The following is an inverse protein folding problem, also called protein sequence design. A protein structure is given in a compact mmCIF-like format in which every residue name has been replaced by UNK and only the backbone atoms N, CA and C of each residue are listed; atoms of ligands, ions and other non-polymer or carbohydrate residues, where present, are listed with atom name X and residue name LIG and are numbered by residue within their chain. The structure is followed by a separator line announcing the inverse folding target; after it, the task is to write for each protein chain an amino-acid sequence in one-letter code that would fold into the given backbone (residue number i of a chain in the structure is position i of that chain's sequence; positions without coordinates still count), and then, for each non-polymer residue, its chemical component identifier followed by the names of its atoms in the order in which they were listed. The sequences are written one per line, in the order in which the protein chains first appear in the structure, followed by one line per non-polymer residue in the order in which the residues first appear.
data_IF_084454647353
#
_entry.id   IF_084454647353
#
_cell.length_a   1.000
_cell.length_b   1.000
_cell.length_c   1.000
_cell.angle_alpha   90.00
_cell.angle_beta   90.00
_cell.angle_gamma   90.00
#
_symmetry.space_group_name_H-M   'P 1'
#
loop_
_entity.id
_entity.type
_entity.pdbx_description
1 polymer ?
#
# COMPACT_ATOMS: atom_id res chain seq x y z
N UNK A 1 -6.02 -21.07 -28.86
CA UNK A 1 -7.00 -20.05 -27.77
C UNK A 1 -6.31 -19.86 -26.58
N UNK A 2 -5.66 -20.73 -25.89
CA UNK A 2 -5.15 -20.20 -24.58
C UNK A 2 -4.10 -19.40 -24.73
N UNK A 3 -3.42 -19.14 -25.37
CA UNK A 3 -1.89 -18.09 -25.19
C UNK A 3 -2.93 -16.48 -25.52
N UNK A 4 -3.83 -16.87 -26.90
CA UNK A 4 -4.32 -15.49 -27.43
C UNK A 4 -5.55 -15.00 -25.66
N UNK A 5 -6.08 -15.94 -25.60
CA UNK A 5 -6.80 -15.46 -23.87
C UNK A 5 -5.68 -14.92 -22.73
N UNK A 6 -5.20 -15.35 -22.54
CA UNK A 6 -3.64 -15.01 -21.58
C UNK A 6 -3.53 -13.89 -22.06
N UNK A 7 -3.24 -13.45 -23.25
CA UNK A 7 -2.33 -12.00 -23.60
C UNK A 7 -3.21 -11.04 -23.84
N UNK A 8 -5.08 -11.75 -24.10
CA UNK A 8 -5.99 -10.49 -23.98
C UNK A 8 -6.30 -9.85 -22.40
N UNK A 9 -6.20 -11.18 -21.67
CA UNK A 9 -6.40 -10.76 -20.19
C UNK A 9 -5.32 -10.09 -19.65
N UNK A 10 -4.37 -10.16 -20.08
CA UNK A 10 -2.66 -8.99 -19.19
C UNK A 10 -3.24 -7.87 -19.80
N UNK A 11 -3.35 -7.28 -21.50
CA UNK A 11 -3.31 -6.50 -21.73
C UNK A 11 -4.64 -5.70 -21.51
N UNK A 12 -5.72 -6.34 -21.21
CA UNK A 12 -6.62 -5.89 -19.98
C UNK A 12 -7.02 -5.43 -19.14
N UNK A 13 -5.69 -6.36 -17.81
CA UNK A 13 -5.24 -5.91 -16.62
C UNK A 13 -4.67 -4.21 -16.65
N UNK A 14 -3.60 -4.42 -17.61
CA UNK A 14 -2.31 -3.14 -17.53
C UNK A 14 -3.13 -2.06 -18.01
N UNK A 15 -4.49 -2.24 -19.18
CA UNK A 15 -5.52 -0.76 -19.54
C UNK A 15 -6.23 -0.54 -18.13
N UNK A 16 -6.34 -1.58 -17.51
CA UNK A 16 -7.57 -0.92 -16.18
C UNK A 16 -6.47 -0.18 -14.84
N UNK A 17 -5.03 -0.64 -15.02
CA UNK A 17 -4.64 -0.68 -13.79
C UNK A 17 -3.96 1.43 -14.45
N UNK A 18 -3.54 1.39 -15.72
CA UNK A 18 -3.05 2.76 -16.38
C UNK A 18 -4.35 3.41 -16.07
N UNK A 19 -5.79 3.48 -16.72
CA UNK A 19 -6.60 4.08 -16.47
C UNK A 19 -7.06 4.50 -14.71
N UNK A 20 -7.04 3.56 -13.89
CA UNK A 20 -7.02 3.37 -12.76
C UNK A 20 -5.63 4.31 -11.76
N UNK A 21 -4.55 4.25 -12.48
CA UNK A 21 -3.70 4.94 -11.62
C UNK A 21 -3.89 6.69 -12.58
N UNK A 22 -4.11 6.71 -13.50
CA UNK A 22 -4.65 7.82 -13.71
C UNK A 22 -5.45 8.94 -13.44
N UNK A 23 -6.75 8.11 -13.00
CA UNK A 23 -7.69 8.88 -12.19
C UNK A 23 -6.92 9.03 -11.10
N UNK A 24 -6.45 7.97 -10.20
CA UNK A 24 -5.77 8.32 -8.95
C UNK A 24 -4.72 9.81 -8.64
N UNK A 25 -4.09 9.73 -9.71
CA UNK A 25 -3.24 11.07 -10.18
C UNK A 25 -3.94 12.25 -9.92
N UNK A 26 -4.95 12.24 -10.80
CA UNK A 26 -6.35 13.27 -11.56
C UNK A 26 -6.62 13.82 -10.03
N UNK A 27 -7.46 12.78 -9.41
CA UNK A 27 -8.07 13.03 -8.15
C UNK A 27 -6.76 13.80 -6.85
N UNK A 28 -5.90 13.43 -7.31
CA UNK A 28 -4.78 14.17 -6.12
C UNK A 28 -4.59 15.63 -6.96
N UNK A 29 -4.58 15.59 -7.98
CA UNK A 29 -4.24 17.31 -8.58
C UNK A 29 -5.52 18.31 -8.07
N UNK A 30 -7.03 17.12 -8.04
CA UNK A 30 -8.05 18.24 -7.29
C UNK A 30 -8.04 18.88 -5.94
N UNK A 31 -7.44 18.06 -5.25
CA UNK A 31 -7.25 18.42 -3.97
C UNK A 31 -5.83 18.99 -3.77
N UNK A 32 -5.28 19.58 -4.28
CA UNK A 32 -3.87 20.47 -4.43
C UNK A 32 -2.75 19.71 -4.19
N UNK A 33 -2.61 18.17 -4.41
CA UNK A 33 -1.05 17.37 -4.46
C UNK A 33 -0.97 17.12 -5.61
N UNK A 34 0.39 17.61 -6.44
CA UNK A 34 0.84 17.09 -7.26
C UNK A 34 1.70 16.02 -7.34
N UNK A 35 0.96 14.73 -6.79
CA UNK A 35 1.47 13.35 -6.66
C UNK A 35 2.54 13.23 -8.03
N UNK A 36 2.74 13.49 -8.91
CA UNK A 36 2.45 13.27 -10.82
C UNK A 36 4.87 13.66 -10.16
N UNK A 37 4.36 14.93 -9.24
CA UNK A 37 6.01 15.27 -9.71
C UNK A 37 6.48 14.87 -8.62
N UNK A 38 6.09 14.23 -7.61
CA UNK A 38 6.76 13.17 -6.98
C UNK A 38 7.19 11.75 -6.78
N UNK A 39 6.58 11.44 -8.10
CA UNK A 39 6.86 9.65 -8.73
C UNK A 39 8.28 10.00 -9.26
N UNK A 40 9.34 9.02 -9.55
CA UNK A 40 10.32 8.85 -9.79
C UNK A 40 10.04 8.41 -11.61
N UNK A 41 11.24 8.38 -12.47
CA UNK A 41 10.55 7.81 -13.83
C UNK A 41 10.84 6.09 -13.37
N UNK A 42 10.14 5.22 -14.35
CA UNK A 42 9.61 3.88 -14.21
C UNK A 42 11.58 3.13 -14.68
N UNK A 43 11.13 1.89 -13.68
CA UNK A 43 11.91 1.01 -13.87
C UNK A 43 12.19 0.16 -15.13
N UNK A 44 13.51 -0.35 -15.73
CA UNK A 44 13.61 -0.78 -16.63
C UNK A 44 13.39 -2.11 -16.74
N UNK A 45 13.41 -3.26 -17.56
CA UNK A 45 13.12 -4.54 -17.54
C UNK A 45 13.93 -5.22 -16.81
N UNK A 46 15.40 -4.66 -16.86
CA UNK A 46 16.68 -4.89 -15.79
C UNK A 46 16.69 -4.63 -14.77
N UNK A 47 16.15 -3.42 -14.05
CA UNK A 47 16.05 -3.17 -12.76
C UNK A 47 15.21 -4.14 -11.98
N UNK A 48 14.37 -4.16 -12.57
CA UNK A 48 12.85 -5.36 -12.39
C UNK A 48 13.60 -6.82 -12.35
N UNK A 49 14.40 -6.99 -13.08
CA UNK A 49 14.83 -8.86 -13.28
C UNK A 49 15.74 -9.06 -12.01
N UNK A 50 16.51 -7.92 -12.01
CA UNK A 50 18.31 -7.84 -11.01
C UNK A 50 17.28 -7.98 -9.66
N UNK A 51 15.43 -7.50 -8.99
CA UNK A 51 15.03 -7.54 -7.75
C UNK A 51 14.93 -8.73 -8.16
N UNK A 52 13.46 -9.44 -9.00
CA UNK A 52 13.39 -10.73 -8.96
C UNK A 52 14.83 -11.93 -8.94
N UNK A 53 15.29 -11.78 -9.37
CA UNK A 53 16.21 -12.52 -9.62
C UNK A 53 17.46 -12.37 -7.37
N UNK A 54 17.07 -11.57 -7.17
CA UNK A 54 17.87 -11.00 -5.74
C UNK A 54 16.29 -12.19 -4.59
N UNK A 55 15.32 -11.53 -5.17
CA UNK A 55 14.48 -12.61 -4.02
C UNK A 55 13.94 -13.66 -3.94
N UNK A 56 14.24 -14.57 -5.19
CA UNK A 56 14.45 -15.47 -6.11
C UNK A 56 12.54 -16.31 -6.41
N UNK A 57 12.02 -15.08 -6.38
CA UNK A 57 10.76 -15.38 -7.17
C UNK A 57 10.05 -14.30 -8.09
N UNK A 58 9.13 -14.51 -9.08
CA UNK A 58 9.08 -13.52 -10.06
C UNK A 58 8.06 -12.10 -9.23
N UNK A 59 8.13 -10.74 -9.48
CA UNK A 59 6.97 -10.17 -9.27
C UNK A 59 5.76 -10.29 -9.45
N UNK A 60 4.33 -10.13 -9.62
CA UNK A 60 3.45 -10.20 -9.54
C UNK A 60 3.19 -9.09 -11.27
N UNK A 61 2.72 -9.17 -11.99
CA UNK A 61 2.50 -8.85 -13.45
C UNK A 61 2.19 -7.24 -12.87
N UNK A 62 1.00 -7.17 -12.66
CA UNK A 62 0.95 -5.92 -12.44
C UNK A 62 1.19 -4.73 -11.76
N UNK A 63 2.21 -4.66 -10.58
CA UNK A 63 3.44 -4.68 -9.99
C UNK A 63 4.40 -4.06 -10.95
N UNK A 64 4.52 -5.52 -11.73
CA UNK A 64 5.70 -4.54 -12.48
C UNK A 64 5.66 -3.81 -13.45
N UNK A 65 3.99 -3.84 -14.01
CA UNK A 65 3.32 -2.54 -14.55
C UNK A 65 3.45 -1.25 -13.68
N UNK A 66 3.43 -1.54 -12.67
CA UNK A 66 3.23 0.06 -11.81
C UNK A 66 5.03 0.32 -11.86
N UNK A 67 5.62 -0.64 -11.35
CA UNK A 67 7.02 -0.16 -11.68
C UNK A 67 7.39 0.75 -13.33
N UNK A 68 7.28 -0.17 -14.29
CA UNK A 68 7.39 0.61 -15.24
C UNK A 68 7.02 1.77 -15.38
N UNK A 69 5.70 1.92 -14.98
CA UNK A 69 5.13 3.47 -15.04
C UNK A 69 5.95 4.42 -13.76
N UNK A 70 6.67 3.95 -12.50
CA UNK A 70 7.28 4.67 -11.48
C UNK A 70 7.67 3.54 -10.78
N UNK A 71 9.04 4.44 -10.64
CA UNK A 71 10.08 3.58 -9.78
C UNK A 71 10.05 3.84 -8.26
N UNK A 72 8.94 3.87 -7.60
CA UNK A 72 8.75 4.46 -6.37
C UNK A 72 8.02 6.15 -6.02
N UNK A 73 8.22 6.73 -5.17
CA UNK A 73 7.95 8.19 -4.72
C UNK A 73 9.45 9.07 -4.21
N UNK A 74 9.32 9.65 -4.57
CA UNK A 74 10.24 10.74 -3.78
C UNK A 74 9.48 11.31 -2.33
N UNK A 75 10.34 10.76 -0.95
CA UNK A 75 9.87 11.16 0.33
C UNK A 75 9.25 12.55 0.28
N UNK A 76 7.73 12.81 0.34
CA UNK A 76 7.39 13.73 0.35
C UNK A 76 7.44 14.79 1.75
N UNK A 77 7.99 14.51 2.58
CA UNK A 77 7.69 14.77 3.91
C UNK A 77 9.72 15.26 4.37
N UNK A 78 10.17 14.82 3.15
CA UNK A 78 11.59 15.09 3.56
C UNK A 78 12.00 16.60 2.50
N UNK A 79 12.71 16.99 3.76
CA UNK A 79 13.75 18.19 2.81
C UNK A 79 14.61 17.83 1.82
N UNK A 80 14.94 18.66 0.63
CA UNK A 80 13.97 19.87 0.30
C UNK A 80 12.63 19.63 -0.19
N UNK A 81 11.94 18.86 -0.54
CA UNK A 81 10.89 18.32 -1.16
C UNK A 81 9.60 18.99 -0.03
N UNK A 82 9.78 18.53 0.72
CA UNK A 82 8.37 19.47 1.49
C UNK A 82 8.40 21.16 1.29
N UNK A 83 9.55 21.91 1.57
CA UNK A 83 9.75 22.93 1.40
C UNK A 83 9.51 23.40 -0.08
N UNK A 84 9.76 23.02 -0.72
CA UNK A 84 9.41 23.32 -2.43
C UNK A 84 8.15 23.16 -2.50
N UNK A 85 7.39 22.18 -2.22
CA UNK A 85 5.73 22.12 -2.60
C UNK A 85 5.25 23.01 -1.82
N UNK A 86 5.48 23.41 -0.28
CA UNK A 86 4.63 24.48 0.18
C UNK A 86 4.89 25.75 -0.18
N UNK A 87 6.38 26.36 -0.63
CA UNK A 87 6.44 27.45 -1.50
C UNK A 87 5.73 27.44 -3.20
N UNK A 88 5.28 26.12 -3.18
CA UNK A 88 4.46 26.13 -4.86
C UNK A 88 3.05 26.45 -4.62
N UNK A 89 2.24 26.16 -3.10
CA UNK A 89 1.32 26.19 -2.15
C UNK A 89 0.78 24.67 -2.91
N UNK A 90 1.10 23.60 -2.42
CA UNK A 90 1.11 22.31 -2.90
C UNK A 90 1.24 21.49 -1.91
N UNK A 91 0.08 20.97 -1.64
CA UNK A 91 -0.29 19.77 -0.53
C UNK A 91 0.59 18.67 -0.90
N UNK A 92 0.58 17.55 0.62
CA UNK A 92 1.72 16.50 0.29
C UNK A 92 0.95 15.26 0.62
N UNK A 93 1.12 14.40 -0.32
CA UNK A 93 0.42 12.78 -0.15
C UNK A 93 1.19 11.94 0.08
N UNK A 94 1.54 10.75 0.54
CA UNK A 94 1.48 9.31 0.10
C UNK A 94 1.09 8.64 -0.84
N UNK A 95 1.96 8.10 -1.98
CA UNK A 95 1.03 7.06 -3.29
C UNK A 95 0.20 6.27 -2.40
N UNK A 96 -0.03 5.47 -1.74
CA UNK A 96 -0.77 4.35 -1.30
C UNK A 96 -0.84 5.31 0.38
N UNK A 97 -2.09 6.18 0.58
CA UNK A 97 -2.53 6.14 1.84
C UNK A 97 -1.72 7.15 2.68
N UNK A 98 -1.25 6.18 3.99
CA UNK A 98 -0.68 6.72 4.65
C UNK A 98 1.15 5.96 4.48
N UNK A 99 1.00 5.46 3.20
CA UNK A 99 2.20 4.85 3.29
C UNK A 99 3.02 5.27 1.65
N UNK A 100 4.39 5.45 1.71
CA UNK A 100 5.18 6.10 0.46
C UNK A 100 5.57 4.62 -1.18
N UNK A 101 5.21 4.76 -1.81
CA UNK A 101 5.70 4.27 -2.82
C UNK A 101 6.90 4.03 -2.71
N UNK A 102 7.71 2.72 -2.62
CA UNK A 102 8.96 2.53 -2.22
C UNK A 102 9.82 2.17 -3.79
N UNK A 103 11.03 2.75 -4.26
CA UNK A 103 11.41 2.57 -5.38
C UNK A 103 11.75 0.66 -5.39
N UNK A 104 12.30 0.05 -5.85
CA UNK A 104 12.97 -1.13 -6.10
C UNK A 104 13.62 -1.54 -5.43
N UNK A 105 14.82 -0.60 -5.24
CA UNK A 105 15.88 -0.85 -3.95
C UNK A 105 15.55 -0.81 -2.95
N UNK A 106 14.66 0.20 -2.35
CA UNK A 106 14.04 0.66 -1.21
C UNK A 106 13.40 -0.98 -0.87
N UNK A 107 12.65 -1.14 -1.86
CA UNK A 107 11.69 -2.48 -1.41
C UNK A 107 12.86 -3.50 -1.49
N UNK A 108 13.33 -4.16 -1.97
CA UNK A 108 14.65 -4.88 -1.74
C UNK A 108 15.35 -5.19 -0.66
N UNK A 109 15.82 -3.72 -0.37
CA UNK A 109 16.58 -3.65 1.06
C UNK A 109 15.60 -4.06 2.48
N UNK A 110 14.62 -3.20 2.23
CA UNK A 110 13.57 -3.41 3.75
C UNK A 110 13.41 -5.00 3.62
N UNK A 111 13.07 -5.93 2.47
CA UNK A 111 13.09 -7.42 1.97
C UNK A 111 13.88 -7.62 2.67
N UNK A 112 15.24 -7.31 2.07
CA UNK A 112 16.46 -8.11 3.06
C UNK A 112 16.25 -8.09 4.71
N UNK A 113 16.46 -6.95 4.54
CA UNK A 113 16.35 -6.44 6.32
C UNK A 113 15.33 -7.27 7.18
N UNK A 114 14.42 -7.39 6.79
CA UNK A 114 12.84 -8.50 6.99
C UNK A 114 13.61 -9.79 7.21
N UNK A 115 13.92 -10.38 6.03
CA UNK A 115 14.57 -11.59 6.06
C UNK A 115 15.54 -12.15 7.28
N UNK A 116 16.46 -10.99 6.72
CA UNK A 116 17.85 -11.50 7.91
C UNK A 116 17.32 -11.37 9.66
N UNK A 117 16.44 -10.59 9.46
CA UNK A 117 15.49 -10.77 10.58
C UNK A 117 14.73 -12.05 11.21
N UNK A 118 14.14 -13.06 10.19
CA UNK A 118 13.30 -13.98 10.13
C UNK A 118 13.88 -15.03 9.99
N UNK A 119 15.23 -14.81 9.29
CA UNK A 119 16.01 -16.10 9.70
C UNK A 119 17.09 -16.10 10.68
N UNK A 120 17.12 -15.04 11.94
CA UNK A 120 17.14 -15.16 13.17
C UNK A 120 16.79 -15.58 14.25
N UNK A 121 14.81 -15.15 13.91
CA UNK A 121 14.63 -15.17 15.18
C UNK A 121 12.91 -15.70 14.33
N UNK A 122 12.97 -16.31 13.38
CA UNK A 122 11.62 -16.85 12.55
C UNK A 122 10.50 -15.44 12.58
N UNK A 123 9.21 -16.19 13.01
CA UNK A 123 8.58 -15.61 13.10
C UNK A 123 7.41 -15.36 14.01
N UNK A 124 6.88 -14.23 14.44
CA UNK A 124 5.76 -13.65 15.78
C UNK A 124 4.34 -14.13 14.89
N UNK A 125 3.91 -14.23 16.56
CA UNK A 125 2.19 -13.69 16.19
C UNK A 125 2.25 -12.33 15.61
N UNK A 126 1.27 -12.42 14.84
CA UNK A 126 0.94 -10.85 14.15
C UNK A 126 -0.46 -10.14 15.33
N UNK A 127 -0.04 -8.71 15.50
CA UNK A 127 -0.94 -8.01 16.19
C UNK A 127 -2.07 -8.33 16.09
N UNK A 128 -2.64 -9.17 15.20
CA UNK A 128 -4.01 -9.26 14.89
C UNK A 128 -4.19 -9.74 13.12
N UNK A 129 -5.12 -10.41 13.25
CA UNK A 129 -5.73 -11.06 11.56
C UNK A 129 -7.23 -10.55 11.54
N UNK A 130 -7.67 -10.17 10.73
CA UNK A 130 -8.80 -10.26 9.93
C UNK A 130 -9.44 -11.64 9.81
N UNK A 131 -10.48 -11.75 10.37
CA UNK A 131 -11.07 -13.04 10.13
C UNK A 131 -11.50 -13.21 9.08
N UNK A 132 -11.47 -14.41 8.00
CA UNK A 132 -11.74 -14.70 6.92
C UNK A 132 -10.65 -14.61 5.67
N UNK A 133 -9.82 -13.68 5.86
CA UNK A 133 -8.90 -12.94 5.36
C UNK A 133 -8.03 -14.17 5.01
N UNK A 134 -7.86 -14.36 3.81
CA UNK A 134 -6.90 -15.48 3.29
C UNK A 134 -4.99 -15.32 3.27
N UNK A 135 -4.79 -15.14 4.58
CA UNK A 135 -3.28 -14.56 5.13
C UNK A 135 -3.18 -15.31 5.73
N UNK A 136 -1.49 -15.77 5.64
CA UNK A 136 -0.63 -16.44 6.89
C UNK A 136 -0.39 -16.25 8.38
N UNK A 137 -1.13 -16.20 9.53
CA UNK A 137 -1.64 -15.87 10.42
C UNK A 137 0.37 -15.14 11.36
N UNK A 138 0.71 -14.82 10.49
CA UNK A 138 2.23 -14.48 10.51
C UNK A 138 2.36 -12.95 10.67
N UNK A 139 3.49 -13.08 11.71
CA UNK A 139 3.94 -11.21 11.79
C UNK A 139 4.79 -10.51 10.38
N UNK A 140 5.49 -11.25 9.63
CA UNK A 140 5.89 -11.95 8.31
C UNK A 140 6.57 -12.89 7.87
N UNK A 141 6.82 -12.68 6.64
CA UNK A 141 7.33 -14.13 5.42
C UNK A 141 8.11 -13.73 4.50
N UNK A 142 8.83 -14.27 4.03
CA UNK A 142 9.71 -14.05 2.77
C UNK A 142 8.88 -13.66 1.74
N UNK A 143 8.01 -14.63 1.35
CA UNK A 143 7.09 -14.46 0.28
C UNK A 143 6.10 -13.11 -0.07
N UNK A 144 6.34 -12.62 1.13
CA UNK A 144 5.49 -11.10 1.04
C UNK A 144 7.10 -9.98 0.70
N UNK A 145 6.30 -9.05 -0.34
CA UNK A 145 7.18 -8.05 -0.91
C UNK A 145 7.00 -6.65 -0.60
N UNK A 146 7.17 -6.03 0.24
CA UNK A 146 6.66 -4.31 0.95
C UNK A 146 6.75 -3.35 -0.54
N UNK A 147 5.85 -3.29 -0.84
CA UNK A 147 6.06 -1.89 -2.13
C UNK A 147 5.66 -0.39 -1.68
N UNK A 148 4.94 -0.44 -0.37
CA UNK A 148 4.96 1.03 -0.28
C UNK A 148 4.75 0.85 1.53
N UNK A 149 5.47 1.73 2.10
CA UNK A 149 5.95 1.40 3.33
C UNK A 149 5.84 3.11 4.21
N UNK A 150 5.86 3.10 5.44
CA UNK A 150 6.08 4.07 6.17
C UNK A 150 7.47 3.58 7.74
N UNK A 151 8.39 4.16 7.51
CA UNK A 151 9.79 4.08 8.05
C UNK A 151 9.19 3.41 8.91
N UNK A 152 9.98 2.22 9.64
CA UNK A 152 9.20 1.24 10.62
C UNK A 152 8.75 -0.05 10.08
N UNK A 153 8.26 -0.19 8.65
CA UNK A 153 8.05 -1.35 8.55
C UNK A 153 6.28 -1.77 8.50
N UNK A 154 5.68 -0.44 8.41
CA UNK A 154 4.01 -0.46 8.50
C UNK A 154 4.14 -0.12 7.08
N UNK A 155 3.02 -0.91 6.40
CA UNK A 155 2.65 -0.89 4.71
C UNK A 155 2.08 -1.69 4.32
N UNK A 156 1.90 -1.87 2.85
CA UNK A 156 1.24 -2.97 2.05
C UNK A 156 2.27 -3.58 1.51
N UNK A 157 1.96 -4.98 1.18
CA UNK A 157 3.17 -5.99 0.81
C UNK A 157 1.84 -6.83 -0.29
N UNK A 158 3.03 -7.29 -1.46
CA UNK A 158 2.36 -8.22 -2.05
C UNK A 158 2.61 -9.63 -1.42
N UNK A 159 1.48 -10.48 -1.50
CA UNK A 159 1.74 -11.81 -1.10
C UNK A 159 1.79 -12.86 -2.31
N UNK A 160 2.69 -13.41 -2.26
CA UNK A 160 3.53 -14.36 -3.84
C UNK A 160 3.40 -15.58 -3.47
N UNK A 161 2.34 -15.91 -1.72
CA UNK A 161 2.75 -17.75 -1.79
C UNK A 161 1.21 -17.60 -0.64
N UNK A 162 -0.31 -16.97 -0.92
CA UNK A 162 -0.87 -17.26 0.08
C UNK A 162 -1.44 -18.26 0.48
N UNK A 163 -2.07 -18.26 1.64
CA UNK A 163 -2.94 -19.87 1.77
C UNK A 163 -3.91 -20.12 1.46
N UNK A 164 -4.24 -21.46 1.01
CA UNK A 164 -5.55 -21.40 0.47
C UNK A 164 -6.51 -20.59 0.62
N UNK A 165 -7.36 -20.35 -0.58
CA UNK A 165 -8.31 -19.59 -0.73
C UNK A 165 -7.86 -17.81 -0.92
N UNK A 166 -6.51 -17.53 -1.20
CA UNK A 166 -6.13 -16.44 -1.32
C UNK A 166 -5.49 -16.21 -3.32
N UNK A 167 -5.14 -15.32 -3.27
CA UNK A 167 -4.64 -14.67 -4.88
C UNK A 167 -3.47 -14.25 -4.70
N UNK A 168 -2.54 -15.30 -5.36
CA UNK A 168 -1.33 -15.01 -6.00
C UNK A 168 -0.90 -13.52 -6.12
N UNK A 169 -0.13 -12.39 -5.40
CA UNK A 169 -0.40 -11.31 -5.84
C UNK A 169 -1.55 -10.21 -5.26
N UNK A 170 -2.45 -10.93 -4.03
CA UNK A 170 -2.75 -10.26 -3.51
C UNK A 170 -1.99 -8.92 -2.70
N UNK A 171 -2.92 -7.76 -2.35
CA UNK A 171 -2.12 -6.55 -1.54
C UNK A 171 -2.64 -6.96 0.14
N UNK A 172 -1.58 -6.85 1.02
CA UNK A 172 -2.02 -7.18 2.38
C UNK A 172 -1.32 -5.84 2.88
N UNK A 173 -2.08 -5.73 4.23
CA UNK A 173 -1.53 -4.98 4.95
C UNK A 173 -0.20 -5.41 5.97
N UNK A 174 0.87 -4.63 6.08
CA UNK A 174 1.50 -5.59 7.21
C UNK A 174 2.16 -4.52 8.43
N UNK A 175 3.04 -4.70 9.10
CA UNK A 175 3.42 -4.02 9.93
C UNK A 175 3.56 -4.36 11.50
N UNK A 176 3.88 -3.99 12.12
CA UNK A 176 3.94 -3.90 13.83
C UNK A 176 2.82 -3.47 14.56
N UNK A 177 2.23 -2.17 13.95
CA UNK A 177 1.25 -1.23 14.20
C UNK A 177 -0.40 -1.73 13.79
N UNK A 178 -0.35 -2.53 12.88
CA UNK A 178 -1.38 -2.69 12.31
C UNK A 178 -2.03 -4.72 12.03
N UNK A 179 -3.01 -4.53 12.18
CA UNK A 179 -4.32 -6.37 12.06
C UNK A 179 -3.76 -6.44 11.06
N UNK A 180 -3.33 -7.70 10.10
CA UNK A 180 -2.89 -8.07 9.03
C UNK A 180 -4.13 -8.53 8.20
N UNK A 181 -4.31 -7.89 6.92
CA UNK A 181 -5.82 -7.50 6.39
C UNK A 181 -5.59 -7.80 5.02
N UNK A 182 -6.71 -8.21 4.13
CA UNK A 182 -6.69 -8.40 3.05
C UNK A 182 -7.02 -7.10 2.74
N UNK A 183 -5.94 -6.18 1.86
CA UNK A 183 -6.48 -4.79 1.08
C UNK A 183 -7.36 -5.40 -0.27
N UNK A 184 -6.86 -6.02 -1.26
CA UNK A 184 -7.21 -6.27 -2.20
C UNK A 184 -6.66 -7.77 -2.74
N UNK A 185 -7.49 -8.00 -3.59
CA UNK A 185 -6.97 -9.52 -4.19
C UNK A 185 -5.45 -9.39 -5.70
N UNK A 186 -5.42 -7.87 -6.44
CA UNK A 186 -4.50 -7.52 -6.98
C UNK A 186 -4.38 -5.84 -6.90
N UNK A 187 -2.79 -5.16 -7.30
CA UNK A 187 -2.54 -4.16 -7.08
C UNK A 187 -3.53 -3.12 -8.00
N UNK A 188 -3.79 -3.94 -9.27
CA UNK A 188 -4.52 -3.79 -10.59
C UNK A 188 -6.42 -3.46 -9.60
N UNK A 189 -6.66 -4.37 -8.92
CA UNK A 189 -8.26 -3.85 -8.28
C UNK A 189 -7.98 -2.62 -7.34
N UNK A 190 -7.26 -3.21 -6.42
CA UNK A 190 -6.80 -2.06 -5.63
C UNK A 190 -6.71 -0.49 -6.27
N UNK A 191 -6.16 0.08 -6.84
CA UNK A 191 -6.36 1.09 -7.70
C UNK A 191 -7.55 1.38 -7.99
N UNK A 192 -8.18 0.81 -8.91
CA UNK A 192 -9.40 0.28 -9.51
C UNK A 192 -10.38 0.97 -8.01
N UNK A 193 -10.47 0.76 -7.18
CA UNK A 193 -11.12 0.57 -6.10
C UNK A 193 -10.98 1.83 -5.56
N UNK A 194 -9.79 2.39 -5.79
CA UNK A 194 -9.09 3.68 -5.30
C UNK A 194 -10.45 4.32 -6.61
N UNK A 195 -9.80 4.33 -7.88
CA UNK A 195 -10.20 5.57 -8.77
C UNK A 195 -12.07 5.17 -8.79
N UNK A 196 -12.56 4.07 -8.37
CA UNK A 196 -14.22 4.30 -8.24
C UNK A 196 -14.99 4.73 -7.07
N UNK A 197 -14.47 4.31 -5.86
CA UNK A 197 -14.33 5.23 -4.93
C UNK A 197 -14.40 6.41 -4.11
N UNK A 198 -13.73 7.44 -4.97
CA UNK A 198 -13.32 8.29 -4.86
C UNK A 198 -13.83 9.54 -5.21
N UNK A 199 -15.22 9.96 -4.82
CA UNK A 199 -15.98 11.39 -5.21
C UNK A 199 -15.18 12.48 -4.49
N UNK A 200 -14.84 13.77 -4.66
CA UNK A 200 -13.70 14.11 -4.54
C UNK A 200 -14.83 14.97 -2.91
N UNK A 201 -15.84 14.61 -2.93
CA UNK A 201 -16.76 15.27 -1.84
C UNK A 201 -17.69 14.25 -1.16
N UNK A 202 -16.79 13.32 -1.11
CA UNK A 202 -17.36 12.27 -0.22
C UNK A 202 -16.69 12.79 1.33
N UNK A 203 -17.45 12.95 2.60
CA UNK A 203 -16.74 13.26 3.52
C UNK A 203 -16.08 11.88 4.27
N UNK A 204 -15.27 11.88 4.83
CA UNK A 204 -14.82 10.49 5.77
C UNK A 204 -13.42 9.68 4.85
N UNK A 205 -13.55 10.36 3.79
CA UNK A 205 -12.50 9.67 2.65
C UNK A 205 -11.11 9.64 2.56
N UNK A 206 -10.85 11.14 3.21
CA UNK A 206 -9.11 11.04 3.59
C UNK A 206 -9.31 12.59 4.52
N UNK A 207 -8.33 11.95 5.28
CA UNK A 207 -8.28 13.40 6.43
C UNK A 207 -6.77 14.11 5.63
N UNK A 208 -7.14 15.19 6.18
CA UNK A 208 -6.01 16.19 6.63
C UNK A 208 -5.83 15.99 7.87
N UNK A 209 -4.13 15.86 7.89
CA UNK A 209 -4.02 16.74 8.86
C UNK A 209 -2.81 17.47 8.88
N UNK A 210 -3.25 18.60 9.45
CA UNK A 210 -3.02 20.07 9.25
C UNK A 210 -1.95 20.40 10.42
N UNK A 211 -0.86 20.94 9.67
CA UNK A 211 0.02 21.55 10.55
C UNK A 211 -0.30 22.75 10.89
N UNK A 212 -0.09 22.93 12.22
CA UNK A 212 0.10 24.31 13.32
C UNK A 212 0.89 25.27 12.48
N UNK A 213 2.32 24.60 12.92
CA UNK A 213 3.92 25.18 11.79
C UNK A 213 3.17 26.10 10.56
N UNK A 214 3.87 27.21 10.36
CA UNK A 214 3.61 28.30 9.46
C UNK A 214 4.69 27.93 8.04
N UNK A 215 5.57 26.81 8.13
CA UNK A 215 6.08 26.43 7.46
C UNK A 215 5.99 25.09 6.95
N UNK A 216 5.07 24.73 6.99
CA UNK A 216 4.98 23.17 6.58
C UNK A 216 3.70 22.92 5.98
N UNK A 217 3.82 22.35 4.61
CA UNK A 217 2.49 21.99 4.10
C UNK A 217 1.37 21.07 4.89
N UNK A 218 0.57 21.34 4.42
CA UNK A 218 -0.85 20.07 4.90
C UNK A 218 -0.18 18.49 4.20
N UNK A 219 -0.73 17.47 4.99
CA UNK A 219 -0.37 16.31 4.32
C UNK A 219 -2.12 15.20 3.82
N UNK A 220 -2.18 15.20 3.27
CA UNK A 220 -3.56 13.96 3.21
C UNK A 220 -2.99 12.67 3.35
N UNK A 221 -3.90 11.97 4.25
CA UNK A 221 -4.19 10.64 4.54
C UNK A 221 -5.01 10.07 3.56
N UNK A 222 -5.44 8.84 3.23
CA UNK A 222 -6.09 7.82 3.23
C UNK A 222 -5.57 6.51 3.52
N UNK A 223 -7.51 5.75 3.78
CA UNK A 223 -7.37 4.35 3.98
C UNK A 223 -7.70 4.07 3.25
N UNK A 224 -6.55 2.95 2.56
CA UNK A 224 -6.74 1.94 1.18
C UNK A 224 -7.56 0.52 1.16
N UNK A 225 -8.01 0.19 2.41
CA UNK A 225 -9.00 -0.54 2.89
C UNK A 225 -10.35 -0.07 2.30
N UNK A 226 -11.06 -0.23 0.86
CA UNK A 226 -12.04 -0.21 0.24
C UNK A 226 -13.26 -0.98 1.03
N UNK A 227 -12.86 -2.20 1.17
CA UNK A 227 -13.75 -2.98 1.87
C UNK A 227 -14.13 -3.22 3.14
N UNK A 228 -13.20 -2.60 4.07
CA UNK A 228 -13.46 -2.07 5.79
C UNK A 228 -14.06 -1.01 6.06
N UNK A 229 -15.54 -1.09 6.80
CA UNK A 229 -15.95 -0.47 7.38
C UNK A 229 -15.58 -0.41 8.87
N UNK A 230 -15.14 0.26 9.74
CA UNK A 230 -14.52 -0.29 10.80
C UNK A 230 -15.54 -0.44 11.81
N UNK A 231 -15.43 -1.15 12.76
CA UNK A 231 -16.41 -1.52 13.65
C UNK A 231 -16.78 -0.81 14.43
N UNK A 232 -17.96 -0.11 14.30
CA UNK A 232 -18.61 1.03 15.30
C UNK A 232 -17.87 0.45 16.73
N UNK A 233 -16.92 1.69 17.49
CA UNK A 233 -16.43 1.37 18.92
C UNK A 233 -17.87 0.87 19.86
N UNK A 234 -17.60 -0.17 20.73
CA UNK A 234 -18.17 -0.55 21.57
C UNK A 234 -18.85 0.72 22.36
N UNK A 235 -20.12 0.97 22.47
CA UNK A 235 -20.59 1.82 23.55
C UNK A 235 -19.99 1.41 24.78
N UNK A 236 -20.12 2.76 25.74
CA UNK A 236 -19.81 2.73 27.17
C UNK A 236 -20.11 2.01 27.33
N UNK A 237 -21.43 1.38 27.13
CA UNK A 237 -22.29 0.50 28.18
C UNK A 237 -21.77 -1.32 27.53
N UNK A 238 -21.26 -1.25 26.39
CA UNK A 238 -20.56 -2.20 26.01
C UNK A 238 -18.96 -2.77 26.37
N UNK A 239 -18.39 -1.64 27.08
CA UNK A 239 -17.49 -1.52 27.33
C UNK A 239 -17.64 -1.58 29.13
N UNK A 240 -18.46 -0.92 29.96
CA UNK A 240 -18.46 -1.75 30.81
C UNK A 240 -18.90 -2.78 31.15
N UNK A 241 -19.82 -3.52 30.16
CA UNK A 241 -20.92 -4.92 30.52
C UNK A 241 -19.36 -6.10 29.94
N UNK A 242 -18.56 -5.85 29.47
CA UNK A 242 -17.31 -6.58 28.84
C UNK A 242 -16.17 -6.64 30.44
N UNK A 243 -15.87 -5.35 30.85
CA UNK A 243 -15.13 -5.32 32.07
C UNK A 243 -15.73 -6.00 33.40
N UNK A 244 -17.04 -6.21 33.02
CA UNK A 244 -17.80 -7.16 34.31
C UNK A 244 -17.62 -8.27 34.47
N UNK A 245 -18.01 -9.00 33.09
CA UNK A 245 -17.77 -10.59 32.69
C UNK A 245 -16.28 -10.65 33.17
N UNK A 246 -14.83 -10.47 32.77
CA UNK A 246 -14.02 -10.40 33.19
C UNK A 246 -12.98 -10.88 34.48
N UNK A 247 -14.42 -10.50 35.58
CA UNK A 247 -13.87 -10.53 36.70
C UNK A 247 -14.27 -11.64 37.43
N UNK A 248 -14.78 -13.08 37.04
CA UNK A 248 -15.49 -13.74 37.41
C UNK A 248 -14.22 -14.87 37.27
#
# INVERSE_FOLDING_TARGET
MLLHAIETSFVKTMDNLTKALAAWISFHDQIGVDLKALLYPGASEADILAVESRLGFDLPADLKALYRIADGQINPWEAPVAQAQFHAGKNLAAMFGHFRFLSLQEALAEHQERLAIFEEEGTFEPWGLRPEDPIAAVDWRPAWFAFASADEGNGYAVDTAPPSGGHIGQIIQVGPDFERHLIAESLTELMSQAALKIPPNQPGRFAWDKHDALDQPDYVEFNMDWNWEPPTPPSAEEIALAKARGRE
#
